data_IF_520008122910
#
_entry.id   IF_520008122910
#
_cell.length_a   1.000
_cell.length_b   1.000
_cell.length_c   1.000
_cell.angle_alpha   90.00
_cell.angle_beta   90.00
_cell.angle_gamma   90.00
#
_symmetry.space_group_name_H-M   'P 1'
#
loop_
_entity.id
_entity.type
_entity.pdbx_description
1 polymer ?
#
# COMPACT_ATOMS: atom_id res chain seq x y z
N UNK A 1 -18.12 -6.29 -39.09
CA UNK A 1 -16.82 -6.91 -40.26
C UNK A 1 -15.77 -6.13 -38.94
N UNK A 2 -15.22 -6.74 -38.97
CA UNK A 2 -14.40 -6.55 -37.97
C UNK A 2 -12.81 -5.99 -38.91
N UNK A 3 -12.46 -4.77 -38.75
CA UNK A 3 -11.08 -3.97 -39.72
C UNK A 3 -9.97 -5.16 -39.33
N UNK A 4 -9.46 -5.47 -40.19
CA UNK A 4 -7.97 -6.30 -40.63
C UNK A 4 -6.67 -5.40 -40.80
N UNK A 5 -5.66 -4.96 -39.75
CA UNK A 5 -4.98 -4.57 -40.59
C UNK A 5 -3.37 -5.12 -40.50
N UNK A 6 -2.27 -4.25 -40.73
CA UNK A 6 -1.01 -5.19 -41.09
C UNK A 6 -0.18 -4.23 -39.85
N UNK A 7 1.06 -4.89 -39.33
CA UNK A 7 1.57 -4.66 -39.03
C UNK A 7 2.91 -4.18 -40.33
N UNK A 8 3.40 -3.02 -39.68
CA UNK A 8 4.57 -2.17 -40.34
C UNK A 8 5.94 -2.05 -40.13
N UNK A 9 5.50 -1.95 -38.59
CA UNK A 9 6.69 -2.32 -38.37
C UNK A 9 7.19 -3.12 -36.72
N UNK A 10 7.68 -3.69 -35.99
CA UNK A 10 7.76 -4.12 -34.40
C UNK A 10 9.22 -4.31 -34.12
N UNK A 11 9.59 -3.94 -32.95
CA UNK A 11 11.18 -3.72 -31.97
C UNK A 11 10.34 -3.20 -30.62
N UNK A 12 10.41 -4.02 -29.81
CA UNK A 12 10.59 -3.98 -28.55
C UNK A 12 9.50 -3.35 -28.09
N UNK A 13 8.62 -4.82 -28.01
CA UNK A 13 7.06 -4.73 -27.51
C UNK A 13 6.17 -3.42 -28.16
N UNK A 14 6.98 -2.66 -28.99
CA UNK A 14 5.81 -1.92 -30.18
C UNK A 14 5.49 -1.82 -31.51
N UNK A 15 4.52 -2.21 -32.09
CA UNK A 15 3.75 -2.38 -33.18
C UNK A 15 3.07 -1.36 -33.70
N UNK A 16 3.51 -0.34 -35.22
CA UNK A 16 3.05 0.18 -35.95
C UNK A 16 1.75 -0.52 -37.15
N UNK A 17 0.71 -0.37 -36.62
CA UNK A 17 -0.40 -0.98 -37.60
C UNK A 17 -1.10 0.17 -38.61
N UNK A 18 -0.94 -0.54 -39.74
CA UNK A 18 -1.40 0.02 -41.17
C UNK A 18 -3.03 -0.61 -41.17
N UNK A 19 -4.10 0.28 -41.42
CA UNK A 19 -5.61 -0.37 -42.06
C UNK A 19 -6.36 -0.83 -41.15
N UNK A 20 -6.29 0.14 -39.27
CA UNK A 20 -7.35 0.06 -38.98
C UNK A 20 -7.69 1.39 -38.33
N UNK A 21 -8.48 1.93 -39.25
CA UNK A 21 -8.11 3.38 -39.02
C UNK A 21 -9.15 3.78 -38.42
N UNK A 22 -10.00 3.29 -37.62
CA UNK A 22 -11.50 3.37 -36.50
C UNK A 22 -11.51 2.38 -35.42
N UNK A 23 -9.48 2.36 -35.33
CA UNK A 23 -9.64 1.99 -34.23
C UNK A 23 -9.46 2.85 -32.87
N UNK A 24 -9.67 2.78 -31.08
CA UNK A 24 -9.24 3.66 -30.49
C UNK A 24 -8.59 3.63 -29.73
N UNK A 25 -8.34 4.65 -28.81
CA UNK A 25 -7.31 4.86 -27.76
C UNK A 25 -7.76 3.41 -26.75
N UNK A 26 -6.67 2.67 -26.25
CA UNK A 26 -6.66 1.67 -24.79
C UNK A 26 -7.46 0.93 -25.88
N UNK A 27 -7.92 0.36 -26.88
CA UNK A 27 -8.41 -0.99 -27.58
C UNK A 27 -7.35 -2.06 -27.86
N UNK A 28 -8.23 -3.15 -27.39
CA UNK A 28 -7.56 -4.27 -27.87
C UNK A 28 -7.90 -4.85 -28.86
N UNK A 29 -6.20 -5.42 -29.43
CA UNK A 29 -6.77 -5.75 -30.99
C UNK A 29 -5.68 -7.28 -30.57
N UNK A 30 -5.47 -8.17 -31.77
CA UNK A 30 -5.57 -9.54 -31.36
C UNK A 30 -4.67 -9.66 -32.61
N UNK A 31 -3.29 -9.91 -32.80
CA UNK A 31 -2.12 -10.55 -33.68
C UNK A 31 -2.54 -11.75 -33.99
N UNK A 32 -2.02 -11.84 -35.39
CA UNK A 32 -2.60 -13.24 -35.68
C UNK A 32 -1.55 -14.70 -34.84
N UNK A 33 -0.72 -14.17 -34.12
CA UNK A 33 -0.12 -15.20 -33.62
C UNK A 33 -0.93 -15.60 -32.20
N UNK A 34 -2.18 -14.54 -32.04
CA UNK A 34 -2.59 -14.70 -30.99
C UNK A 34 -2.64 -13.80 -29.81
N UNK A 35 -1.14 -13.16 -30.23
CA UNK A 35 -0.82 -12.02 -28.61
C UNK A 35 -1.60 -11.23 -29.03
N UNK A 36 -2.13 -10.53 -27.55
CA UNK A 36 -2.69 -9.19 -27.68
C UNK A 36 -1.71 -8.37 -27.46
N UNK A 37 -2.82 -6.70 -28.12
CA UNK A 37 -1.78 -5.77 -28.07
C UNK A 37 -3.50 -4.50 -27.48
N UNK A 38 -2.45 -3.14 -26.71
CA UNK A 38 -3.44 -2.31 -27.12
C UNK A 38 -2.93 -1.07 -27.68
N UNK A 39 -4.05 0.00 -28.40
CA UNK A 39 -3.70 0.72 -29.10
C UNK A 39 -2.96 1.66 -27.71
N UNK A 40 -2.60 2.23 -28.29
CA UNK A 40 -1.32 3.38 -27.96
C UNK A 40 -1.61 5.08 -28.12
N UNK A 41 -1.27 4.89 -29.41
CA UNK A 41 -1.08 6.35 -30.09
C UNK A 41 -1.70 5.83 -31.65
N UNK A 42 -2.50 7.10 -32.18
CA UNK A 42 -3.05 7.74 -33.35
C UNK A 42 -2.60 8.21 -34.29
N UNK A 43 -2.12 8.37 -34.92
CA UNK A 43 -1.69 9.20 -36.05
C UNK A 43 -2.20 9.15 -37.40
N UNK A 44 -1.89 9.76 -38.53
CA UNK A 44 -2.83 9.38 -39.53
C UNK A 44 -2.98 8.76 -40.30
N UNK A 45 -2.07 8.23 -40.62
CA UNK A 45 -2.06 6.90 -41.52
C UNK A 45 -1.59 5.74 -40.67
N UNK A 46 -1.06 5.36 -39.40
CA UNK A 46 -0.88 4.32 -38.77
C UNK A 46 -1.22 4.67 -37.04
N UNK A 47 -1.54 3.49 -36.50
CA UNK A 47 -1.58 3.34 -35.13
C UNK A 47 -0.44 2.75 -34.54
N UNK A 48 0.04 2.78 -32.81
CA UNK A 48 1.03 1.82 -32.48
C UNK A 48 0.39 1.39 -31.34
N UNK A 49 0.62 0.24 -31.12
CA UNK A 49 0.40 -0.70 -30.33
C UNK A 49 0.89 -1.15 -29.69
N UNK A 50 1.44 -0.88 -27.96
CA UNK A 50 2.12 -1.81 -26.86
C UNK A 50 1.44 -3.48 -27.32
N UNK A 51 2.48 -3.98 -27.31
CA UNK A 51 2.14 -5.81 -27.28
C UNK A 51 2.72 -6.36 -25.60
N UNK A 52 1.51 -7.24 -25.52
CA UNK A 52 1.42 -7.86 -23.95
C UNK A 52 2.40 -9.50 -23.82
N UNK A 53 3.49 -9.50 -24.64
CA UNK A 53 3.99 -10.77 -24.77
C UNK A 53 5.08 -10.45 -25.52
N UNK A 54 6.00 -11.78 -25.80
CA UNK A 54 6.96 -11.78 -26.46
C UNK A 54 6.58 -11.28 -27.94
N UNK A 55 7.59 -10.41 -28.76
CA UNK A 55 7.08 -10.24 -30.08
C UNK A 55 7.95 -10.90 -31.25
N UNK A 56 8.69 -11.64 -30.55
CA UNK A 56 9.90 -12.71 -31.50
C UNK A 56 9.51 -13.05 -32.72
N UNK A 57 7.70 -13.47 -32.21
CA UNK A 57 7.35 -14.00 -33.59
C UNK A 57 6.65 -12.87 -34.85
N UNK A 58 6.42 -11.95 -34.32
CA UNK A 58 5.55 -10.69 -34.86
C UNK A 58 6.87 -9.93 -36.15
N UNK A 59 6.15 -10.03 -37.37
CA UNK A 59 6.91 -9.51 -38.22
C UNK A 59 6.22 -8.46 -39.27
N UNK A 60 6.69 -7.72 -39.94
CA UNK A 60 6.26 -7.11 -41.07
C UNK A 60 5.00 -7.70 -41.65
N UNK A 61 3.78 -7.50 -41.72
CA UNK A 61 3.00 -8.08 -42.98
C UNK A 61 2.16 -8.65 -41.96
N UNK A 62 2.29 -8.94 -40.55
CA UNK A 62 1.32 -9.82 -39.35
C UNK A 62 0.15 -9.24 -39.40
N UNK A 63 -1.16 -10.10 -39.52
CA UNK A 63 -2.30 -9.49 -39.60
C UNK A 63 -2.80 -9.23 -38.29
N UNK A 64 -3.11 -7.93 -38.07
CA UNK A 64 -3.81 -7.47 -36.84
C UNK A 64 -5.04 -7.15 -36.64
N UNK A 65 -6.11 -7.76 -36.18
CA UNK A 65 -7.56 -7.68 -35.39
C UNK A 65 -8.04 -6.86 -34.58
N UNK A 66 -9.01 -5.83 -34.79
CA UNK A 66 -9.68 -5.04 -34.30
C UNK A 66 -10.50 -5.78 -33.11
N UNK A 67 -10.57 -5.57 -32.32
CA UNK A 67 -11.73 -6.30 -30.63
C UNK A 67 -12.78 -5.57 -30.93
N UNK A 68 -12.58 -4.13 -31.05
CA UNK A 68 -14.02 -3.15 -30.88
C UNK A 68 -14.02 -2.87 -29.07
N UNK A 69 -13.16 -3.63 -28.36
CA UNK A 69 -13.45 -3.67 -26.66
C UNK A 69 -12.15 -3.25 -26.40
N UNK A 70 -12.44 -2.39 -25.26
CA UNK A 70 -11.51 -1.47 -24.06
C UNK A 70 -10.58 -2.56 -23.90
N UNK A 71 -9.38 -2.65 -23.74
CA UNK A 71 -8.69 -3.89 -22.97
C UNK A 71 -9.05 -3.78 -21.17
N UNK A 72 -9.62 -4.80 -20.98
CA UNK A 72 -9.90 -5.27 -19.29
C UNK A 72 -9.26 -6.09 -19.13
N UNK A 73 -10.15 -7.00 -18.33
CA UNK A 73 -9.52 -8.14 -17.01
C UNK A 73 -10.93 -8.97 -16.84
N UNK A 74 -10.88 -10.52 -16.89
CA UNK A 74 -12.06 -10.88 -16.41
C UNK A 74 -12.01 -10.75 -14.60
N UNK A 75 -13.07 -10.30 -14.51
CA UNK A 75 -13.21 -9.69 -12.47
C UNK A 75 -14.35 -10.69 -11.97
N UNK A 76 -13.88 -11.17 -10.72
CA UNK A 76 -15.01 -12.23 -9.50
C UNK A 76 -13.96 -12.87 -8.59
N UNK A 77 -15.07 -13.00 -7.37
CA UNK A 77 -15.26 -13.40 -6.67
C UNK A 77 -13.64 -14.63 -6.58
N UNK A 78 -14.10 -15.60 -7.52
CA UNK A 78 -12.84 -16.38 -8.22
C UNK A 78 -11.27 -16.19 -7.98
N UNK A 79 -11.12 -14.61 -7.80
CA UNK A 79 -9.48 -14.27 -7.96
C UNK A 79 -8.96 -14.00 -6.66
N UNK A 80 -9.92 -14.16 -5.32
CA UNK A 80 -9.35 -13.98 -3.80
C UNK A 80 -8.86 -15.17 -3.74
N UNK A 81 -7.73 -15.08 -3.73
CA UNK A 81 -6.54 -16.01 -3.19
C UNK A 81 -5.70 -16.65 -3.89
N UNK A 82 -5.92 -16.41 -5.37
CA UNK A 82 -4.67 -16.96 -6.21
C UNK A 82 -4.10 -15.66 -6.91
N UNK A 83 -2.83 -16.33 -7.53
CA UNK A 83 -2.07 -15.40 -8.02
C UNK A 83 -2.11 -15.37 -9.41
N UNK A 84 -1.86 -13.87 -10.42
CA UNK A 84 -1.95 -14.22 -11.63
C UNK A 84 -1.21 -13.08 -12.04
N UNK A 85 -1.12 -12.91 -13.47
CA UNK A 85 -0.53 -12.04 -14.01
C UNK A 85 -0.74 -10.74 -14.63
N UNK A 86 -0.65 -10.02 -15.44
CA UNK A 86 -0.73 -8.56 -15.73
C UNK A 86 -2.64 -8.80 -16.60
N UNK A 87 -2.41 -9.25 -17.25
CA UNK A 87 -3.64 -9.82 -17.55
C UNK A 87 -4.89 -10.75 -16.78
N UNK A 88 -4.95 -11.00 -15.91
CA UNK A 88 -5.36 -11.83 -15.28
C UNK A 88 -5.68 -13.18 -14.99
N UNK A 89 -4.59 -13.56 -15.88
CA UNK A 89 -4.48 -15.54 -16.15
C UNK A 89 -3.68 -15.66 -14.96
N UNK A 90 -3.99 -16.77 -14.40
CA UNK A 90 -3.91 -17.37 -13.29
C UNK A 90 -2.16 -18.09 -13.43
N UNK A 91 -1.41 -18.03 -12.52
CA UNK A 91 0.00 -18.39 -12.49
C UNK A 91 0.51 -19.25 -11.88
N UNK A 92 -0.49 -19.62 -10.95
CA UNK A 92 -0.44 -20.18 -9.36
C UNK A 92 -0.33 -21.62 -9.55
N UNK A 93 -0.11 -22.44 -10.80
CA UNK A 93 -0.93 -23.71 -11.04
C UNK A 93 -2.26 -24.16 -10.53
N UNK A 94 -3.04 -23.80 -10.10
CA UNK A 94 -4.34 -23.98 -9.50
C UNK A 94 -5.68 -23.82 -10.24
N UNK A 95 -5.14 -24.03 -11.89
CA UNK A 95 -6.32 -24.27 -12.73
C UNK A 95 -6.78 -22.67 -13.12
N UNK A 96 -7.89 -22.94 -13.48
CA UNK A 96 -8.77 -21.61 -13.99
C UNK A 96 -9.61 -21.20 -13.40
N UNK A 97 -9.40 -19.48 -13.78
CA UNK A 97 -10.95 -18.81 -12.54
C UNK A 97 -11.59 -18.98 -13.28
N UNK A 98 -13.00 -19.02 -12.19
CA UNK A 98 -13.83 -18.37 -13.38
C UNK A 98 -14.27 -17.21 -12.52
N UNK A 99 -14.44 -16.41 -14.03
CA UNK A 99 -15.19 -14.86 -13.91
C UNK A 99 -16.78 -14.55 -14.08
N UNK A 100 -16.77 -13.68 -13.12
CA UNK A 100 -18.39 -13.58 -12.62
C UNK A 100 -18.40 -12.09 -13.89
N UNK A 101 -17.67 -11.68 -14.65
CA UNK A 101 -17.69 -10.28 -15.25
C UNK A 101 -16.09 -9.84 -15.66
N UNK A 102 -16.49 -9.05 -16.65
CA UNK A 102 -15.30 -8.43 -17.56
C UNK A 102 -15.24 -6.90 -17.20
N UNK A 103 -13.94 -5.96 -16.74
CA UNK A 103 -14.46 -4.73 -16.34
C UNK A 103 -12.98 -4.46 -17.05
N UNK A 104 -13.18 -3.07 -17.77
CA UNK A 104 -11.77 -2.23 -18.24
C UNK A 104 -10.80 -2.28 -17.11
N UNK A 105 -9.31 -1.90 -17.94
CA UNK A 105 -8.34 -1.55 -17.05
C UNK A 105 -8.34 -0.27 -16.81
N UNK A 106 -9.06 0.43 -17.76
CA UNK A 106 -9.24 2.22 -17.23
C UNK A 106 -10.15 2.28 -16.86
N UNK A 107 -10.81 3.06 -15.77
CA UNK A 107 -11.94 3.61 -16.24
C UNK A 107 -11.96 5.09 -15.16
N UNK A 108 -13.06 5.48 -15.41
CA UNK A 108 -13.37 7.07 -14.35
C UNK A 108 -13.19 6.82 -12.87
N UNK A 109 -12.59 7.83 -12.38
CA UNK A 109 -12.79 7.79 -10.81
C UNK A 109 -13.90 8.01 -10.16
N UNK A 110 -14.37 7.82 -9.23
CA UNK A 110 -15.96 8.17 -8.30
C UNK A 110 -15.74 9.62 -8.58
N UNK A 111 -17.07 10.20 -9.08
CA UNK A 111 -17.34 11.71 -8.85
C UNK A 111 -17.28 12.27 -7.18
N UNK A 112 -17.47 13.39 -7.20
CA UNK A 112 -17.40 13.94 -6.03
C UNK A 112 -18.58 13.86 -5.31
N UNK A 113 -19.63 13.65 -5.81
CA UNK A 113 -21.11 13.42 -5.38
C UNK A 113 -21.31 11.87 -4.77
N UNK A 114 -20.31 10.90 -5.69
CA UNK A 114 -20.12 9.51 -4.87
C UNK A 114 -19.29 8.93 -4.08
N UNK A 115 -18.67 10.23 -3.73
CA UNK A 115 -17.42 10.22 -2.28
C UNK A 115 -18.49 10.60 -0.79
N UNK A 116 -17.60 10.00 -0.13
CA UNK A 116 -17.71 10.16 1.06
C UNK A 116 -16.42 10.07 1.97
N UNK A 117 -16.61 10.65 3.10
CA UNK A 117 -15.57 11.01 4.10
C UNK A 117 -14.31 10.31 4.74
N UNK A 118 -13.66 9.67 4.39
CA UNK A 118 -12.41 9.17 5.29
C UNK A 118 -13.10 9.22 6.72
N UNK A 119 -13.51 7.48 7.27
CA UNK A 119 -14.03 7.69 8.76
C UNK A 119 -14.10 6.67 9.27
N UNK A 120 -13.43 5.56 8.59
CA UNK A 120 -13.58 4.54 9.17
C UNK A 120 -11.88 3.94 9.19
N UNK A 121 -11.55 2.88 10.48
CA UNK A 121 -9.78 3.05 10.57
C UNK A 121 -9.39 1.82 9.36
N UNK A 122 -8.31 1.88 8.86
CA UNK A 122 -7.71 0.77 8.00
C UNK A 122 -6.52 0.39 9.07
N UNK A 123 -6.77 -0.39 9.88
CA UNK A 123 -6.21 -0.89 10.82
C UNK A 123 -4.20 -1.61 10.60
N UNK A 124 -3.54 -0.98 10.46
CA UNK A 124 -2.26 -1.57 10.18
C UNK A 124 -1.52 -2.77 10.68
N UNK A 125 -1.98 -3.09 12.41
CA UNK A 125 -1.00 -3.30 13.65
C UNK A 125 -0.05 -3.03 13.27
N UNK A 126 0.59 -2.13 12.95
CA UNK A 126 2.02 -1.31 13.04
C UNK A 126 1.49 -0.29 14.25
N UNK A 127 2.47 -0.45 15.57
CA UNK A 127 1.75 0.77 16.39
C UNK A 127 2.44 1.70 15.74
N UNK A 128 3.19 2.11 15.37
CA UNK A 128 3.87 3.35 15.30
C UNK A 128 2.85 4.04 14.37
N UNK A 129 2.12 3.56 13.23
CA UNK A 129 1.42 3.97 11.71
C UNK A 129 0.02 4.36 12.88
N UNK A 130 -1.22 3.19 13.26
CA UNK A 130 -1.65 3.29 13.64
C UNK A 130 -2.23 4.62 14.95
N UNK A 131 -1.15 4.69 15.72
CA UNK A 131 -0.91 6.18 16.71
C UNK A 131 -0.62 7.34 16.08
N UNK A 132 0.57 6.98 15.05
CA UNK A 132 0.45 8.51 14.30
C UNK A 132 0.11 8.83 13.71
N UNK A 133 0.36 7.91 12.58
CA UNK A 133 0.14 8.20 11.22
C UNK A 133 -1.42 7.50 10.25
N UNK A 134 -2.48 7.08 11.17
CA UNK A 134 -3.41 6.10 10.66
C UNK A 134 -4.19 6.75 9.25
N UNK A 135 -4.33 5.60 9.05
CA UNK A 135 -5.04 4.95 7.63
C UNK A 135 -6.10 4.85 8.06
N UNK A 136 -7.28 5.40 6.89
CA UNK A 136 -8.23 4.87 6.96
C UNK A 136 -8.87 4.26 5.35
N UNK A 137 -10.00 3.56 5.46
CA UNK A 137 -10.66 3.32 4.72
C UNK A 137 -11.16 3.87 3.46
N UNK A 138 -10.14 3.69 2.33
CA UNK A 138 -10.29 5.07 0.91
C UNK A 138 -9.49 5.99 0.92
N UNK A 139 -8.86 6.19 2.25
CA UNK A 139 -7.31 6.76 1.95
C UNK A 139 -6.16 6.07 1.39
N UNK A 140 -5.42 7.09 0.33
CA UNK A 140 -4.09 6.35 -0.44
C UNK A 140 -3.27 7.36 0.40
N UNK A 141 -2.29 5.93 1.23
CA UNK A 141 -1.57 6.84 1.83
C UNK A 141 0.12 6.17 1.11
N UNK A 142 1.18 7.05 0.93
CA UNK A 142 2.11 6.67 0.63
C UNK A 142 3.32 5.71 1.00
N UNK A 143 3.69 5.06 0.62
CA UNK A 143 4.85 4.38 1.61
C UNK A 143 6.44 4.79 0.99
N UNK A 144 7.36 5.29 1.38
CA UNK A 144 8.51 5.81 0.26
C UNK A 144 9.50 5.55 1.45
N UNK A 145 10.50 5.16 0.59
CA UNK A 145 12.09 5.25 1.54
C UNK A 145 12.47 4.60 0.50
N UNK A 146 14.26 4.45 1.10
CA UNK A 146 15.34 4.23 0.24
C UNK A 146 14.99 2.26 -0.10
N UNK A 147 15.98 1.81 -0.76
CA UNK A 147 15.87 0.48 -1.29
C UNK A 147 16.48 -0.10 0.41
N UNK A 148 15.48 -1.45 0.36
CA UNK A 148 15.57 -1.67 1.77
C UNK A 148 15.25 -1.47 3.10
N UNK A 149 14.73 -0.61 3.26
CA UNK A 149 14.06 0.20 4.34
C UNK A 149 12.92 -0.65 5.11
N UNK A 150 12.17 -1.71 4.66
CA UNK A 150 11.23 -2.49 4.83
C UNK A 150 9.85 -1.76 4.59
N UNK A 151 9.93 -1.11 3.13
CA UNK A 151 8.60 -0.53 2.73
C UNK A 151 7.48 -2.02 2.25
N UNK A 152 7.88 -2.62 1.96
CA UNK A 152 6.85 -3.86 1.46
C UNK A 152 7.22 -4.61 2.80
N UNK A 153 7.66 -4.66 4.09
CA UNK A 153 7.16 -5.21 5.38
C UNK A 153 6.44 -4.73 5.67
N UNK A 154 6.18 -3.11 5.84
CA UNK A 154 5.02 -2.62 5.94
C UNK A 154 3.59 -3.22 5.09
N UNK A 155 3.69 -2.90 4.17
CA UNK A 155 2.67 -3.06 3.13
C UNK A 155 1.93 -4.96 3.34
N UNK A 156 3.02 -5.59 3.84
CA UNK A 156 2.42 -7.40 4.34
C UNK A 156 2.02 -7.22 5.55
N UNK A 157 2.34 -6.66 6.44
CA UNK A 157 2.46 -6.55 7.94
C UNK A 157 0.49 -6.40 7.71
N UNK A 158 0.36 -4.81 6.96
CA UNK A 158 -1.01 -4.51 6.82
C UNK A 158 -2.10 -5.36 6.43
N UNK A 159 -1.58 -6.11 5.29
CA UNK A 159 -2.04 -7.47 4.44
C UNK A 159 -2.86 -8.26 5.84
N UNK A 160 -1.18 -9.00 6.72
CA UNK A 160 -1.37 -9.90 7.59
C UNK A 160 -2.57 -9.47 8.34
N UNK A 161 -2.89 -8.46 8.80
CA UNK A 161 -3.84 -7.59 9.84
C UNK A 161 -5.37 -7.61 9.73
N UNK A 162 -5.03 -7.64 8.28
CA UNK A 162 -6.46 -7.49 8.25
C UNK A 162 -7.61 -9.09 7.75
N UNK A 163 -6.88 -9.69 8.58
CA UNK A 163 -7.96 -11.32 8.81
C UNK A 163 -8.90 -11.19 9.75
N UNK A 164 -10.01 -11.51 9.25
CA UNK A 164 -11.10 -11.86 10.11
C UNK A 164 -11.95 -9.51 9.83
N UNK A 165 -11.42 -9.00 9.06
CA UNK A 165 -11.73 -7.34 9.28
C UNK A 165 -12.70 -7.29 7.87
N UNK A 166 -13.22 -8.70 7.20
CA UNK A 166 -13.86 -7.88 5.92
C UNK A 166 -13.20 -7.38 4.88
N UNK A 167 -11.63 -6.72 5.05
CA UNK A 167 -11.09 -6.22 3.81
C UNK A 167 -10.59 -7.39 2.80
N UNK A 168 -10.62 -7.35 1.78
CA UNK A 168 -10.17 -7.83 0.22
C UNK A 168 -9.09 -7.08 0.20
N UNK A 169 -7.97 -7.87 0.03
CA UNK A 169 -6.29 -7.56 -0.22
C UNK A 169 -6.12 -7.78 -1.73
N UNK A 170 -5.41 -6.58 -2.17
CA UNK A 170 -4.82 -7.08 -3.72
C UNK A 170 -3.24 -6.59 -3.27
N UNK A 171 -2.41 -7.68 -3.68
CA UNK A 171 -0.94 -6.99 -3.91
C UNK A 171 -0.73 -7.00 -5.05
N UNK A 172 0.28 -5.92 -5.61
CA UNK A 172 0.14 -5.67 -7.34
C UNK A 172 2.12 -5.89 -7.25
N UNK A 173 2.60 -6.48 -7.48
CA UNK A 173 4.10 -6.58 -7.73
C UNK A 173 4.48 -6.07 -9.16
N UNK A 174 4.96 -5.05 -9.17
CA UNK A 174 5.34 -4.35 -10.41
C UNK A 174 7.11 -4.52 -10.74
N UNK A 175 7.69 -5.00 -11.72
CA UNK A 175 9.43 -5.28 -11.54
C UNK A 175 9.80 -6.05 -10.98
N UNK A 176 8.79 -6.67 -10.37
CA UNK A 176 9.92 -7.84 -8.95
C UNK A 176 10.69 -8.89 -9.36
N UNK A 177 11.20 -8.82 -8.82
CA UNK A 177 12.75 -10.63 -8.69
C UNK A 177 11.20 -11.43 -8.84
N UNK A 178 11.11 -12.55 -9.36
CA UNK A 178 10.37 -13.66 -9.59
C UNK A 178 10.81 -14.52 -7.95
N UNK A 179 11.52 -14.61 -7.68
CA UNK A 179 12.13 -15.06 -6.51
C UNK A 179 11.81 -14.33 -5.26
N UNK A 180 11.78 -13.33 -5.14
CA UNK A 180 10.93 -12.08 -4.48
C UNK A 180 9.41 -11.94 -4.16
N UNK A 181 8.72 -12.06 -4.59
CA UNK A 181 7.29 -12.57 -5.52
C UNK A 181 7.28 -13.62 -4.17
N UNK A 182 7.75 -14.82 -4.91
CA UNK A 182 7.36 -16.21 -4.10
C UNK A 182 7.88 -16.46 -2.98
N UNK A 183 8.94 -15.34 -2.74
CA UNK A 183 8.97 -15.22 -0.52
C UNK A 183 7.86 -14.43 -0.14
N UNK A 184 7.40 -13.66 -0.80
CA UNK A 184 6.10 -13.11 -0.06
C UNK A 184 4.95 -13.34 -0.31
N UNK A 185 4.66 -14.43 -0.89
CA UNK A 185 3.41 -15.45 -1.59
C UNK A 185 3.70 -16.25 -0.38
N UNK A 186 4.95 -17.17 0.15
CA UNK A 186 4.81 -17.94 1.00
C UNK A 186 4.74 -17.22 2.19
N UNK A 187 5.07 -16.03 3.03
CA UNK A 187 4.77 -15.12 3.59
C UNK A 187 3.10 -15.53 3.84
N UNK A 188 2.82 -14.58 2.87
CA UNK A 188 0.85 -14.83 2.92
C UNK A 188 0.40 -15.82 3.75
N UNK A 189 0.95 -16.90 2.89
CA UNK A 189 0.45 -18.25 3.14
C UNK A 189 0.80 -18.77 4.34
N UNK A 190 1.32 -18.37 5.13
CA UNK A 190 1.96 -18.85 6.23
C UNK A 190 1.30 -18.19 7.70
N UNK A 191 0.56 -16.97 7.17
CA UNK A 191 -0.45 -16.17 8.28
C UNK A 191 -1.55 -16.10 7.83
N UNK A 192 -1.72 -17.33 7.00
CA UNK A 192 -3.26 -17.54 6.06
C UNK A 192 -3.77 -16.23 5.42
N UNK A 193 -2.94 -15.25 4.96
CA UNK A 193 -3.08 -13.78 4.66
C UNK A 193 -3.81 -14.54 3.18
N UNK A 194 -3.24 -15.11 2.58
CA UNK A 194 -3.75 -15.21 1.27
C UNK A 194 -5.17 -15.68 1.07
N UNK A 195 -5.38 -16.35 1.75
CA UNK A 195 -7.15 -16.60 1.64
C UNK A 195 -7.89 -15.48 0.89
N UNK A 196 -7.66 -14.15 1.96
CA UNK A 196 -8.70 -12.78 1.41
C UNK A 196 -7.45 -12.20 0.27
N UNK A 197 -6.60 -12.77 -0.22
CA UNK A 197 -5.86 -12.03 -0.85
C UNK A 197 -5.54 -12.44 -2.37
N UNK A 198 -5.67 -11.11 -3.48
CA UNK A 198 -4.92 -11.17 -4.85
C UNK A 198 -3.76 -11.14 -4.80
N UNK A 199 -2.91 -11.56 -5.53
CA UNK A 199 -1.59 -11.15 -5.60
C UNK A 199 -1.39 -11.54 -7.30
N UNK A 200 -1.49 -9.80 -8.30
CA UNK A 200 -1.12 -9.41 -9.64
C UNK A 200 0.62 -9.87 -9.42
N UNK A 201 1.11 -10.30 -10.66
CA UNK A 201 2.52 -10.47 -10.56
C UNK A 201 2.72 -9.94 -12.63
N UNK A 202 3.58 -8.88 -12.35
CA UNK A 202 4.61 -8.71 -13.60
C UNK A 202 5.86 -8.79 -12.97
N UNK A 203 6.76 -9.55 -13.41
CA UNK A 203 8.27 -9.76 -12.75
C UNK A 203 9.00 -8.82 -14.21
N UNK A 204 10.07 -8.56 -13.16
CA UNK A 204 11.27 -7.65 -13.98
C UNK A 204 11.87 -8.33 -15.58
N UNK A 205 11.96 -9.72 -15.89
CA UNK A 205 11.84 -9.80 -16.60
C UNK A 205 10.92 -10.09 -18.25
N UNK A 206 9.69 -9.50 -17.73
CA UNK A 206 8.69 -9.20 -18.50
C UNK A 206 8.74 -7.92 -19.52
N UNK A 207 7.89 -7.98 -19.91
CA UNK A 207 7.95 -6.69 -20.88
C UNK A 207 7.35 -5.62 -20.52
N UNK A 208 7.83 -4.00 -20.86
CA UNK A 208 7.71 -2.81 -20.41
C UNK A 208 5.83 -2.73 -20.21
N UNK A 209 5.38 -2.99 -22.08
CA UNK A 209 4.11 -3.16 -21.61
C UNK A 209 3.10 -3.57 -19.96
N UNK A 210 3.63 -4.85 -19.69
CA UNK A 210 2.96 -5.70 -19.22
C UNK A 210 3.07 -5.21 -17.45
N UNK A 211 4.06 -4.70 -17.35
CA UNK A 211 4.60 -3.88 -16.12
C UNK A 211 4.07 -2.42 -16.02
N UNK A 212 3.41 -1.68 -17.37
CA UNK A 212 2.53 -0.62 -17.25
C UNK A 212 1.51 -1.00 -17.17
N UNK A 213 1.13 -1.82 -17.73
CA UNK A 213 -0.99 -2.44 -17.42
C UNK A 213 -0.89 -2.54 -16.40
N UNK A 214 -0.01 -3.75 -15.49
CA UNK A 214 -0.62 -4.92 -13.99
C UNK A 214 -1.01 -3.97 -13.08
N UNK A 215 -1.05 -2.14 -12.95
CA UNK A 215 -1.64 -1.36 -11.27
C UNK A 215 -2.94 -1.29 -11.93
N UNK A 216 -3.41 -1.26 -13.19
CA UNK A 216 -4.50 -0.81 -13.83
C UNK A 216 -5.53 -2.27 -13.96
N UNK A 217 -4.94 -3.59 -14.40
CA UNK A 217 -5.67 -4.43 -13.79
C UNK A 217 -6.11 -4.92 -12.72
N UNK A 218 -5.16 -4.64 -11.86
CA UNK A 218 -5.45 -5.01 -10.48
C UNK A 218 -6.29 -4.33 -9.95
N UNK A 219 -6.30 -3.01 -10.60
CA UNK A 219 -7.35 -1.48 -9.85
C UNK A 219 -8.89 -1.91 -10.64
N UNK A 220 -8.72 -2.25 -11.28
CA UNK A 220 -10.09 -2.97 -11.83
C UNK A 220 -11.02 -3.89 -11.40
N UNK A 221 -9.88 -4.96 -10.89
CA UNK A 221 -10.50 -5.79 -9.86
C UNK A 221 -10.86 -5.31 -8.44
N UNK A 222 -10.26 -4.83 -7.95
CA UNK A 222 -10.46 -3.97 -7.04
C UNK A 222 -12.08 -2.77 -7.38
N UNK A 223 -12.30 -2.28 -8.00
CA UNK A 223 -13.30 -1.75 -8.35
C UNK A 223 -14.44 -2.60 -8.27
N UNK A 224 -14.67 -3.74 -9.20
CA UNK A 224 -15.60 -5.32 -9.13
C UNK A 224 -15.76 -5.38 -6.95
N UNK A 225 -15.40 -4.99 -6.90
CA UNK A 225 -15.66 -5.68 -5.37
C UNK A 225 -15.97 -4.21 -4.67
N UNK A 226 -15.45 -3.01 -4.80
CA UNK A 226 -15.77 -1.50 -4.12
C UNK A 226 -17.33 -1.18 -4.78
N UNK A 227 -17.59 -1.65 -5.82
CA UNK A 227 -19.04 -1.59 -6.48
C UNK A 227 -20.05 -2.31 -6.05
N UNK A 228 -19.68 -3.66 -5.45
CA UNK A 228 -20.30 -4.55 -4.32
C UNK A 228 -20.59 -4.10 -2.82
N UNK A 229 -19.80 -3.00 -2.15
CA UNK A 229 -20.16 -2.49 -0.82
C UNK A 229 -19.07 -2.86 -0.23
N UNK A 230 -17.71 -3.78 -0.71
CA UNK A 230 -16.86 -3.70 -0.14
C UNK A 230 -16.15 -3.36 -0.14
N UNK A 231 -14.68 -3.49 1.55
CA UNK A 231 -13.78 -2.55 1.57
C UNK A 231 -12.70 -3.10 0.88
N UNK A 232 -11.49 -2.67 -0.24
CA UNK A 232 -10.47 -3.34 -0.45
C UNK A 232 -9.47 -2.52 -0.08
N UNK A 233 -7.67 -3.33 0.20
CA UNK A 233 -6.89 -2.80 0.72
C UNK A 233 -5.91 -3.07 -0.86
N UNK A 234 -5.61 -2.15 -1.69
CA UNK A 234 -4.30 -2.80 -2.56
C UNK A 234 -3.15 -1.81 -2.46
N UNK A 235 -2.32 -2.83 -2.15
CA UNK A 235 -0.79 -2.40 -2.84
C UNK A 235 -0.36 -2.21 -4.11
N UNK A 236 0.34 -0.92 -4.45
CA UNK A 236 1.32 -1.04 -5.50
C UNK A 236 3.08 -1.53 -5.11
N UNK A 237 3.81 -2.02 -5.17
CA UNK A 237 4.93 -2.52 -5.24
C UNK A 237 6.05 -2.56 -6.42
N UNK A 238 6.30 -1.88 -6.84
CA UNK A 238 5.99 -0.23 -6.51
C UNK A 238 6.04 0.83 -7.69
N UNK A 239 5.57 1.71 -7.64
CA UNK A 239 5.33 2.41 -8.37
C UNK A 239 6.55 3.01 -9.28
N UNK A 240 7.55 3.40 -8.70
CA UNK A 240 9.09 4.01 -9.33
C UNK A 240 9.29 3.23 -10.88
N UNK A 241 9.22 1.79 -10.35
CA UNK A 241 9.22 0.61 -11.58
C UNK A 241 8.12 0.61 -12.81
N UNK A 242 6.91 1.30 -12.44
CA UNK A 242 5.99 1.71 -12.91
C UNK A 242 6.40 2.84 -13.76
N UNK A 243 6.70 3.55 -13.33
CA UNK A 243 7.13 4.84 -13.80
C UNK A 243 8.38 4.74 -15.28
N UNK A 244 8.94 3.84 -14.92
CA UNK A 244 10.26 3.49 -15.66
C UNK A 244 9.71 2.80 -16.69
N UNK A 245 9.06 1.88 -16.42
CA UNK A 245 8.24 1.17 -17.88
C UNK A 245 7.46 1.93 -18.79
N UNK A 246 6.91 2.66 -18.17
CA UNK A 246 6.10 3.91 -19.34
C UNK A 246 6.71 4.55 -19.79
N UNK A 247 8.26 5.72 -19.21
CA UNK A 247 9.12 6.09 -19.96
C UNK A 247 9.83 4.91 -20.64
N UNK A 248 10.30 3.89 -20.99
CA UNK A 248 10.07 3.26 -21.73
C UNK A 248 9.59 3.14 -22.74
N UNK A 249 8.37 3.31 -22.63
CA UNK A 249 7.04 2.91 -23.84
C UNK A 249 7.09 4.37 -24.60
N UNK A 250 7.56 5.27 -23.67
CA UNK A 250 7.01 6.57 -24.19
C UNK A 250 7.86 7.22 -25.34
N UNK A 251 8.94 6.64 -24.71
CA UNK A 251 10.62 6.78 -25.78
C UNK A 251 10.26 6.03 -26.87
N UNK A 252 10.01 4.96 -27.02
CA UNK A 252 9.77 3.74 -27.96
C UNK A 252 8.92 4.52 -28.84
N UNK A 253 7.56 4.84 -28.18
CA UNK A 253 6.55 5.84 -29.04
C UNK A 253 6.95 7.07 -29.85
N UNK A 254 8.09 7.55 -29.51
CA UNK A 254 8.83 8.79 -29.73
C UNK A 254 7.99 9.73 -28.75
N UNK A 255 7.67 9.88 -28.16
CA UNK A 255 7.10 11.35 -27.29
C UNK A 255 8.05 12.00 -26.68
N UNK A 256 8.07 13.16 -26.59
CA UNK A 256 9.28 13.91 -26.33
C UNK A 256 9.62 13.77 -24.68
N UNK A 257 10.60 13.59 -24.53
CA UNK A 257 11.03 13.61 -22.87
C UNK A 257 11.33 14.74 -22.03
N UNK A 258 10.69 14.71 -21.18
CA UNK A 258 10.77 15.96 -20.04
C UNK A 258 11.62 15.66 -19.22
N UNK A 259 11.08 16.38 -18.02
CA UNK A 259 12.42 15.97 -16.77
C UNK A 259 12.72 14.48 -16.21
N UNK A 260 13.80 13.83 -16.04
CA UNK A 260 14.36 12.97 -15.81
C UNK A 260 14.14 11.91 -17.28
N UNK A 261 13.68 12.53 -18.23
CA UNK A 261 13.49 11.47 -19.47
C UNK A 261 12.06 10.93 -19.23
N UNK A 262 11.47 11.62 -18.57
CA UNK A 262 9.80 11.27 -18.51
C UNK A 262 9.20 11.76 -19.37
N UNK A 263 8.22 11.51 -20.07
CA UNK A 263 7.17 11.90 -20.64
C UNK A 263 6.63 12.81 -19.89
N UNK A 264 5.66 14.04 -20.45
CA UNK A 264 4.78 15.24 -20.03
C UNK A 264 3.62 14.81 -19.58
N UNK A 265 2.95 13.80 -19.80
CA UNK A 265 1.67 12.86 -19.19
C UNK A 265 2.17 12.00 -17.67
N UNK A 266 3.08 12.03 -17.19
CA UNK A 266 3.65 11.00 -16.10
C UNK A 266 3.25 11.09 -14.92
N UNK A 267 2.16 12.41 -14.59
CA UNK A 267 1.80 12.79 -13.40
C UNK A 267 0.71 12.26 -13.53
N UNK A 268 -0.27 12.03 -15.39
CA UNK A 268 -1.30 11.80 -14.94
C UNK A 268 -1.25 10.08 -14.63
N UNK A 269 -0.49 9.82 -15.29
CA UNK A 269 -0.19 8.24 -15.44
C UNK A 269 -0.59 7.56 -14.02
N UNK A 270 0.03 8.35 -12.58
CA UNK A 270 -0.29 7.82 -11.24
C UNK A 270 -1.53 8.46 -10.55
N UNK A 271 -1.83 9.63 -11.25
CA UNK A 271 -2.99 10.40 -11.05
C UNK A 271 -4.39 9.82 -11.29
N UNK A 272 -4.52 9.20 -12.67
CA UNK A 272 -5.45 8.71 -12.93
C UNK A 272 -5.55 7.11 -12.18
N UNK A 273 -4.56 6.53 -11.93
CA UNK A 273 -4.83 5.51 -11.36
C UNK A 273 -5.30 5.59 -9.46
N UNK A 274 -4.78 6.25 -9.11
CA UNK A 274 -4.73 6.66 -7.50
C UNK A 274 -6.18 7.10 -6.84
N UNK A 275 -6.61 8.31 -7.84
CA UNK A 275 -7.80 8.85 -7.84
C UNK A 275 -8.95 7.73 -8.21
N UNK A 276 -8.75 6.82 -8.49
CA UNK A 276 -9.49 5.51 -8.14
C UNK A 276 -9.84 4.91 -6.89
N UNK A 277 -8.85 5.34 -5.97
CA UNK A 277 -9.00 4.58 -4.83
C UNK A 277 -9.69 6.05 -4.04
N UNK A 278 -11.23 5.78 -3.30
CA UNK A 278 -11.50 5.96 -2.19
C UNK A 278 -12.97 5.50 -1.60
N UNK A 279 -13.59 6.15 -0.65
CA UNK A 279 -14.85 5.59 -0.11
C UNK A 279 -15.75 5.84 -0.87
N UNK A 280 -16.39 5.34 -1.24
CA UNK A 280 -18.00 5.33 -1.30
C UNK A 280 -19.04 5.95 -1.08
N UNK A 281 -19.95 6.70 -0.97
CA UNK A 281 -21.42 6.91 -0.86
C UNK A 281 -21.56 5.98 -0.31
N UNK A 282 -23.24 5.85 0.93
CA UNK A 282 -24.43 4.53 1.15
C UNK A 282 -25.12 4.94 -0.56
N UNK A 283 -24.85 5.60 -0.85
CA UNK A 283 -25.83 6.22 -2.23
C UNK A 283 -25.16 5.09 -3.08
N UNK A 284 -23.66 5.42 -3.19
CA UNK A 284 -22.73 4.08 -4.29
C UNK A 284 -22.83 3.27 -4.68
N UNK A 285 -23.26 2.55 -2.49
CA UNK A 285 -23.21 1.58 -2.76
C UNK A 285 -21.90 1.26 -1.20
N UNK A 286 -21.47 2.18 -0.68
CA UNK A 286 -20.41 2.12 0.24
C UNK A 286 -19.22 1.54 0.34
N UNK A 287 -19.13 1.01 -0.82
CA UNK A 287 -17.34 0.22 -0.35
C UNK A 287 -16.35 1.55 -0.57
N UNK A 288 -14.86 0.73 -0.83
CA UNK A 288 -13.86 1.63 -0.69
C UNK A 288 -12.89 0.56 -1.07
N UNK A 289 -11.96 1.54 -1.39
CA UNK A 289 -10.35 1.01 -1.84
C UNK A 289 -9.30 1.62 -1.39
N UNK A 290 -8.68 1.26 -0.13
CA UNK A 290 -7.58 1.93 0.31
C UNK A 290 -6.55 1.49 -0.31
N UNK A 291 -5.34 2.76 -1.23
CA UNK A 291 -4.28 2.18 -1.72
C UNK A 291 -2.74 2.55 -0.53
N UNK A 292 -1.99 1.88 -0.90
CA UNK A 292 -0.65 1.70 -0.43
C UNK A 292 0.15 1.75 -1.75
N UNK A 293 0.38 3.22 -2.39
CA UNK A 293 1.41 2.99 -2.77
C UNK A 293 2.76 2.87 -2.61
N UNK A 294 3.70 2.78 -3.40
CA UNK A 294 4.79 2.29 -2.57
C UNK A 294 6.17 3.12 -3.56
N UNK A 295 7.01 3.88 -3.45
CA UNK A 295 8.12 4.26 -3.98
C UNK A 295 9.30 4.71 -3.51
N UNK A 296 10.30 3.71 -4.37
CA UNK A 296 11.66 4.17 -4.32
C UNK A 296 12.38 5.36 -4.12
N UNK A 297 13.20 5.67 -3.38
CA UNK A 297 13.78 6.71 -3.32
C UNK A 297 15.12 7.03 -3.24
N UNK A 298 16.10 7.89 -3.91
CA UNK A 298 17.54 7.80 -3.94
C UNK A 298 18.24 8.32 -3.13
N UNK A 299 18.95 7.97 -1.90
CA UNK A 299 19.60 9.00 -1.35
C UNK A 299 18.76 9.66 -0.08
N UNK A 300 17.34 8.89 -0.26
CA UNK A 300 16.56 9.69 0.56
C UNK A 300 16.04 10.73 -0.10
N UNK A 301 16.07 11.18 -1.44
CA UNK A 301 15.69 12.53 -1.83
C UNK A 301 14.30 12.38 -2.37
N UNK A 302 13.32 12.94 -1.36
CA UNK A 302 12.17 13.43 -1.98
C UNK A 302 11.64 14.07 -3.09
N UNK A 303 12.54 14.87 -3.16
CA UNK A 303 12.76 15.91 -4.18
C UNK A 303 12.54 15.71 -5.95
N UNK A 304 12.95 14.28 -6.23
CA UNK A 304 12.97 13.82 -7.17
C UNK A 304 11.68 13.91 -8.28
N UNK A 305 11.80 13.67 -9.32
CA UNK A 305 10.31 13.89 -10.03
C UNK A 305 8.61 13.13 -9.42
N UNK A 306 9.26 11.39 -9.57
CA UNK A 306 8.11 10.60 -9.48
C UNK A 306 8.00 10.69 -7.93
N UNK A 307 9.10 11.03 -7.14
CA UNK A 307 8.53 11.01 -5.66
C UNK A 307 7.73 11.86 -5.22
N UNK A 308 8.04 13.57 -5.68
CA UNK A 308 7.29 14.54 -5.81
C UNK A 308 5.94 14.33 -6.21
N UNK A 309 5.73 13.90 -7.22
CA UNK A 309 4.37 14.22 -8.19
C UNK A 309 3.49 12.86 -7.32
N UNK A 310 4.23 11.65 -6.35
CA UNK A 310 2.82 10.68 -5.95
C UNK A 310 2.75 11.75 -4.52
N UNK A 311 3.87 12.23 -3.98
CA UNK A 311 3.67 12.66 -2.47
C UNK A 311 2.26 14.16 -2.74
N UNK A 312 2.12 14.61 -4.04
CA UNK A 312 1.31 15.88 -4.24
C UNK A 312 -0.16 14.92 -4.05
N UNK A 313 -0.26 13.23 -4.93
CA UNK A 313 -1.28 12.59 -5.63
C UNK A 313 -2.09 12.22 -4.28
N UNK A 314 -1.25 11.94 -2.92
CA UNK A 314 -2.12 11.05 -1.90
C UNK A 314 -2.08 11.87 -0.52
N UNK A 315 -3.06 11.38 0.30
CA UNK A 315 -3.72 11.69 1.40
C UNK A 315 -2.53 11.57 2.24
N UNK A 316 -0.75 11.91 2.29
CA UNK A 316 -0.32 11.56 3.27
C UNK A 316 1.24 10.55 3.02
N UNK A 317 2.08 10.53 3.54
CA UNK A 317 3.33 9.51 3.17
C UNK A 317 3.91 8.72 4.78
N UNK A 318 3.59 7.62 4.46
CA UNK A 318 5.21 6.98 5.33
C UNK A 318 6.30 6.81 5.56
N UNK A 319 7.14 7.28 5.54
CA UNK A 319 8.68 7.81 5.18
C UNK A 319 9.74 6.84 6.26
N UNK A 320 10.19 6.05 5.05
CA UNK A 320 11.30 5.18 5.98
C UNK A 320 13.04 5.77 5.92
N UNK A 321 13.12 5.80 6.62
CA UNK A 321 14.68 6.41 6.63
C UNK A 321 15.98 5.15 6.85
N UNK A 322 16.77 5.46 5.97
CA UNK A 322 18.00 4.29 6.09
C UNK A 322 18.29 3.85 7.31
N UNK A 323 18.64 5.49 7.92
CA UNK A 323 19.64 5.53 9.12
C UNK A 323 19.37 5.31 10.14
N UNK A 324 17.61 5.19 10.15
CA UNK A 324 16.81 4.55 11.54
C UNK A 324 17.10 2.98 11.05
N UNK A 325 16.74 2.55 10.10
CA UNK A 325 16.60 0.79 9.80
C UNK A 325 17.78 0.54 10.07
N UNK A 326 19.09 0.96 9.70
CA UNK A 326 20.46 0.59 10.00
C UNK A 326 20.61 0.93 11.63
N UNK A 327 20.08 1.74 12.08
CA UNK A 327 20.42 1.81 13.88
C UNK A 327 19.47 0.88 14.66
N UNK A 328 18.85 -0.31 13.88
CA UNK A 328 17.62 -0.98 14.82
C UNK A 328 16.28 -0.41 15.13
N UNK A 329 16.25 0.45 14.69
CA UNK A 329 14.36 1.08 14.48
C UNK A 329 13.91 0.66 13.15
N UNK A 330 13.42 -0.28 13.45
CA UNK A 330 12.30 -1.71 12.68
C UNK A 330 10.69 -1.51 13.40
N UNK A 331 9.91 -0.85 12.51
CA UNK A 331 9.92 0.32 11.45
C UNK A 331 10.77 0.66 11.19
N UNK A 332 11.22 1.52 10.42
CA UNK A 332 11.91 2.50 10.11
C UNK A 332 11.30 4.21 10.01
N UNK A 333 10.09 4.27 10.61
CA UNK A 333 8.97 5.20 10.52
C UNK A 333 9.84 6.51 10.99
N UNK A 334 10.04 7.98 9.76
CA UNK A 334 10.62 9.08 10.38
C UNK A 334 9.11 10.14 10.74
N UNK A 335 8.97 9.84 11.89
CA UNK A 335 8.40 10.70 12.54
C UNK A 335 8.06 12.56 11.99
N UNK A 336 9.03 12.83 11.59
CA UNK A 336 8.82 14.13 11.25
C UNK A 336 8.53 14.80 9.61
N UNK A 337 8.99 13.64 9.19
CA UNK A 337 8.70 13.40 7.66
C UNK A 337 7.30 12.93 7.54
N UNK A 338 6.52 12.01 7.83
CA UNK A 338 5.61 11.46 7.87
C UNK A 338 4.74 11.74 8.11
N UNK A 339 3.55 11.82 7.27
CA UNK A 339 1.94 12.26 7.51
C UNK A 339 0.86 11.66 6.93
N UNK A 340 -0.40 11.25 8.17
CA UNK A 340 -1.50 11.42 7.62
C UNK A 340 -2.47 12.88 7.84
N UNK A 341 -3.04 12.99 6.63
CA UNK A 341 -3.75 13.86 5.97
C UNK A 341 -5.48 13.59 6.80
N UNK A 342 -5.67 12.58 6.65
CA UNK A 342 -6.96 12.15 7.46
C UNK A 342 -6.57 12.17 8.83
N UNK A 343 -5.74 12.38 9.49
CA UNK A 343 -5.59 11.71 11.05
C UNK A 343 -6.40 11.42 11.82
N UNK A 344 -7.06 11.97 13.16
CA UNK A 344 -8.30 11.68 14.24
C UNK A 344 -9.21 10.83 13.61
N UNK A 345 -9.17 11.27 12.39
CA UNK A 345 -10.66 10.95 11.51
C UNK A 345 -10.66 9.44 11.41
N UNK A 346 -9.59 8.74 11.15
CA UNK A 346 -9.49 7.43 10.79
C UNK A 346 -8.64 6.67 11.88
N UNK A 347 -9.16 6.85 13.04
CA UNK A 347 -9.09 6.28 14.24
C UNK A 347 -10.33 5.81 15.10
N UNK A 348 -10.11 5.12 15.64
CA UNK A 348 -11.42 4.98 17.14
C UNK A 348 -11.09 5.25 18.22
N UNK A 349 -12.26 5.92 19.17
CA UNK A 349 -12.24 6.71 20.03
C UNK A 349 -11.04 6.53 20.99
N UNK A 350 -11.06 5.41 21.60
CA UNK A 350 -9.98 4.94 22.15
C UNK A 350 -8.89 4.82 21.68
N UNK A 351 -8.12 4.52 20.46
CA UNK A 351 -6.81 4.70 20.09
C UNK A 351 -6.42 6.40 19.51
N UNK A 352 -7.77 7.10 19.64
CA UNK A 352 -7.26 8.19 19.24
C UNK A 352 -7.05 9.23 20.82
N UNK A 353 -7.82 8.73 22.34
CA UNK A 353 -7.60 9.25 23.47
C UNK A 353 -5.76 8.66 23.96
N UNK A 354 -5.86 7.39 23.33
CA UNK A 354 -4.45 6.62 24.23
C UNK A 354 -3.60 7.46 23.48
N UNK A 355 -3.26 7.80 21.84
CA UNK A 355 -1.93 8.11 21.45
C UNK A 355 -1.94 9.84 21.11
N UNK A 356 -2.81 10.30 21.31
CA UNK A 356 -3.00 11.94 21.78
C UNK A 356 -1.97 12.63 21.49
N UNK A 357 -1.15 12.66 22.48
CA UNK A 357 0.46 12.74 23.25
C UNK A 357 1.80 12.63 22.72
N UNK A 358 1.43 10.90 21.68
CA UNK A 358 2.62 10.57 21.62
C UNK A 358 3.35 11.02 20.76
N UNK A 359 2.98 11.87 19.57
CA UNK A 359 3.63 12.41 18.74
C UNK A 359 4.58 13.68 19.57
N UNK A 360 3.63 14.31 19.68
CA UNK A 360 4.54 15.79 20.74
C UNK A 360 5.26 15.09 21.83
N UNK A 361 5.11 13.93 22.57
CA UNK A 361 5.85 13.42 23.47
C UNK A 361 6.92 13.28 22.61
N UNK A 362 7.07 12.33 21.63
CA UNK A 362 8.19 11.96 20.77
C UNK A 362 8.90 13.31 20.17
N UNK A 363 8.13 14.51 20.03
CA UNK A 363 9.11 15.74 19.66
C UNK A 363 10.00 16.45 20.87
N UNK A 364 9.30 16.40 21.46
CA UNK A 364 9.73 17.38 23.17
C UNK A 364 10.97 16.19 23.41
N UNK A 365 10.97 14.72 23.53
CA UNK A 365 12.34 14.06 23.77
C UNK A 365 13.30 14.36 23.16
N UNK A 366 13.04 14.38 21.37
CA UNK A 366 14.09 14.62 20.67
C UNK A 366 14.86 15.77 20.89
N UNK A 367 13.95 16.93 20.89
CA UNK A 367 14.18 18.30 21.30
C UNK A 367 15.43 18.29 22.59
N UNK A 368 15.06 18.12 23.79
CA UNK A 368 15.54 17.62 24.68
C UNK A 368 16.51 16.68 25.20
N UNK A 369 16.94 15.50 24.11
CA UNK A 369 18.15 14.85 23.42
C UNK A 369 19.12 15.73 22.98
N UNK A 370 19.00 16.75 21.95
CA UNK A 370 19.75 17.69 21.17
C UNK A 370 20.10 18.27 22.25
N UNK A 371 19.58 19.29 23.22
CA UNK A 371 19.78 20.16 23.79
C UNK A 371 20.69 19.56 25.01
N UNK A 372 20.35 18.33 25.53
CA UNK A 372 21.49 17.61 26.60
C UNK A 372 22.76 16.97 26.19
N UNK A 373 22.74 16.94 24.45
CA UNK A 373 24.53 16.94 23.93
C UNK A 373 25.59 17.52 24.77
N UNK A 374 25.52 18.60 25.11
CA UNK A 374 26.22 20.22 25.55
C UNK A 374 25.87 19.57 27.09
N UNK A 375 25.67 19.23 27.67
CA UNK A 375 25.28 19.67 29.21
C UNK A 375 25.57 17.84 29.75
N UNK A 376 26.16 18.10 31.41
CA UNK A 376 26.45 17.21 31.78
C UNK A 376 25.99 16.66 32.67
N UNK A 377 25.28 17.66 33.44
CA UNK A 377 24.49 17.87 34.49
C UNK A 377 23.31 18.08 34.25
N UNK A 378 22.16 16.86 34.38
CA UNK A 378 20.83 16.63 33.95
C UNK A 378 19.74 17.10 35.44
N UNK A 379 18.78 17.80 35.71
CA UNK A 379 18.12 17.32 36.69
C UNK A 379 16.89 16.15 36.29
N UNK A 380 16.42 16.40 37.36
CA UNK A 380 15.44 14.67 37.54
C UNK A 380 14.44 14.84 36.55
N UNK A 381 13.61 15.83 36.48
CA UNK A 381 12.54 16.00 35.16
C UNK A 381 13.22 15.89 34.16
N UNK A 382 14.30 16.30 33.85
CA UNK A 382 14.68 16.13 32.13
C UNK A 382 14.99 14.67 32.13
N UNK A 383 15.59 13.87 33.10
CA UNK A 383 16.10 12.85 32.98
C UNK A 383 14.49 11.90 32.97
N UNK A 384 13.87 11.95 33.54
CA UNK A 384 12.60 11.17 33.33
C UNK A 384 12.00 11.64 31.91
N UNK A 385 12.08 12.62 31.49
CA UNK A 385 11.51 13.14 30.54
C UNK A 385 12.01 11.78 28.27
N UNK A 386 13.53 12.01 29.21
CA UNK A 386 14.54 11.19 28.14
C UNK A 386 13.84 9.73 28.47
N UNK A 387 13.69 9.29 29.18
CA UNK A 387 13.24 8.33 29.47
C UNK A 387 12.14 7.48 29.19
N UNK A 388 11.42 8.81 29.28
CA UNK A 388 10.03 8.13 28.81
C UNK A 388 10.13 8.52 27.43
N UNK A 389 11.03 8.94 26.65
CA UNK A 389 10.66 9.73 25.20
C UNK A 389 11.66 8.04 24.49
N UNK A 390 12.35 7.49 25.28
CA UNK A 390 13.09 6.37 25.16
C UNK A 390 12.69 4.92 25.02
N UNK A 391 11.03 4.86 26.43
CA UNK A 391 10.63 4.44 26.27
C UNK A 391 9.50 3.97 25.05
N UNK A 392 8.76 5.26 25.09
CA UNK A 392 7.93 5.53 23.77
C UNK A 392 8.63 4.72 22.89
N UNK A 393 10.01 5.04 21.95
CA UNK A 393 11.26 4.83 21.20
C UNK A 393 11.05 3.09 21.11
N UNK A 394 11.49 2.86 21.79
CA UNK A 394 11.17 1.20 22.54
C UNK A 394 9.99 0.69 21.71
N UNK A 395 9.02 0.85 22.49
CA UNK A 395 7.67 0.60 22.09
C UNK A 395 7.43 0.72 20.51
N UNK A 396 7.48 1.70 19.90
CA UNK A 396 7.27 1.88 18.42
C UNK A 396 8.28 0.65 17.93
N UNK A 397 9.09 -0.13 17.97
CA UNK A 397 9.69 -1.16 17.27
C UNK A 397 9.12 -2.42 17.49
N UNK A 398 8.57 -2.85 16.47
CA UNK A 398 8.00 -4.04 16.14
C UNK A 398 8.97 -5.18 15.41
N UNK A 399 8.40 -6.15 15.54
CA UNK A 399 8.71 -7.48 14.81
C UNK A 399 7.96 -7.44 13.76
N UNK A 400 8.42 -7.97 12.46
CA UNK A 400 8.30 -8.37 10.77
C UNK A 400 6.78 -9.71 12.02
N UNK A 401 5.62 -9.47 10.63
CA UNK A 401 4.68 -10.76 11.17
C UNK A 401 3.75 -11.07 12.20
N UNK A 402 4.14 -9.55 12.55
CA UNK A 402 3.46 -10.17 14.71
C UNK A 402 2.53 -8.40 14.37
N UNK A 403 1.74 -8.18 13.92
CA UNK A 403 0.82 -6.51 14.16
C UNK A 403 -0.07 -7.42 15.36
N UNK A 404 0.24 -6.33 15.90
CA UNK A 404 -0.70 -5.66 17.47
C UNK A 404 -2.14 -4.96 16.50
N UNK A 405 -2.85 -6.20 17.56
CA UNK A 405 -4.71 -5.53 17.60
C UNK A 405 -4.90 -4.11 18.22
N UNK A 406 -6.34 -3.99 18.33
CA UNK A 406 -6.57 -2.86 18.34
C UNK A 406 -6.64 -2.70 20.22
N UNK A 407 -7.08 -3.64 21.17
CA UNK A 407 -6.82 -3.49 22.40
C UNK A 407 -5.22 -2.99 23.14
N UNK A 408 -4.39 -4.34 22.50
CA UNK A 408 -3.08 -4.21 22.46
C UNK A 408 -2.34 -3.26 22.14
N UNK A 409 -2.65 -2.45 20.94
CA UNK A 409 -2.40 -1.17 20.92
C UNK A 409 -2.67 0.15 21.89
N UNK A 410 -3.79 0.07 22.34
CA UNK A 410 -4.50 0.53 23.22
C UNK A 410 -4.42 0.85 24.61
N UNK A 411 -3.97 -0.35 24.98
CA UNK A 411 -3.35 -0.78 26.65
C UNK A 411 -1.84 -0.50 26.80
N UNK A 412 -1.33 -0.46 25.66
CA UNK A 412 0.35 -0.33 25.39
C UNK A 412 0.50 1.08 25.80
N UNK A 413 -0.43 1.97 24.90
CA UNK A 413 -0.01 3.35 24.94
C UNK A 413 -0.67 3.79 26.05
N UNK A 414 -1.56 3.28 26.66
CA UNK A 414 -2.08 4.15 28.01
C UNK A 414 -0.99 3.72 28.98
N UNK A 415 -0.93 2.41 29.48
CA UNK A 415 -0.14 2.07 30.43
C UNK A 415 1.43 3.20 30.36
N UNK A 416 1.59 3.22 28.96
CA UNK A 416 3.55 3.94 28.49
C UNK A 416 2.49 5.41 28.60
N UNK A 417 2.20 5.97 28.46
CA UNK A 417 1.79 7.37 28.48
C UNK A 417 1.07 8.10 29.87
N UNK A 418 0.80 6.72 31.12
CA UNK A 418 0.63 7.10 32.40
C UNK A 418 2.46 6.95 33.23
N UNK A 419 3.04 7.02 32.81
CA UNK A 419 4.47 6.75 33.04
C UNK A 419 4.53 5.57 33.73
N UNK A 420 4.05 4.32 33.56
CA UNK A 420 3.73 3.28 34.54
C UNK A 420 5.44 2.17 34.04
N UNK A 421 6.04 3.03 32.82
CA UNK A 421 6.97 1.93 32.07
C UNK A 421 8.44 2.70 32.33
N UNK A 422 8.65 3.79 33.06
CA UNK A 422 9.49 4.53 33.37
C UNK A 422 10.55 3.97 34.33
N UNK A 423 10.28 2.98 35.05
CA UNK A 423 11.18 2.34 36.22
C UNK A 423 11.74 0.83 35.19
N UNK A 424 11.18 0.67 34.27
CA UNK A 424 12.22 -0.39 33.52
C UNK A 424 12.89 0.13 32.66
N UNK A 425 13.95 -1.05 32.36
CA UNK A 425 15.03 -0.66 31.79
C UNK A 425 15.04 -1.14 30.28
N UNK A 426 15.35 0.37 29.27
CA UNK A 426 15.21 0.48 28.32
C UNK A 426 15.20 -0.77 27.71
N UNK A 427 16.03 -1.34 27.56
CA UNK A 427 16.47 -2.78 26.74
C UNK A 427 15.36 -3.67 26.94
N UNK A 428 14.77 -3.73 28.33
CA UNK A 428 13.71 -4.73 28.07
C UNK A 428 12.24 -4.23 28.27
N UNK A 429 11.82 -2.82 28.02
CA UNK A 429 10.78 -2.27 27.34
C UNK A 429 9.49 -3.59 26.67
N UNK A 430 9.97 -3.47 25.96
CA UNK A 430 9.60 -4.95 24.59
C UNK A 430 9.37 -6.11 25.28
N UNK A 431 9.97 -6.68 26.35
CA UNK A 431 9.67 -7.87 26.93
C UNK A 431 8.38 -7.54 28.06
N UNK A 432 9.11 -6.51 28.48
CA UNK A 432 7.80 -6.05 29.46
C UNK A 432 6.76 -5.93 28.87
N UNK A 433 6.33 -5.29 27.76
CA UNK A 433 5.22 -5.02 26.73
C UNK A 433 4.70 -6.41 26.57
N UNK A 434 5.29 -7.46 26.37
CA UNK A 434 4.72 -8.20 25.22
C UNK A 434 4.28 -9.20 26.92
N UNK A 435 4.74 -9.61 27.97
CA UNK A 435 4.91 -10.18 29.08
C UNK A 435 3.33 -9.59 29.39
N UNK A 436 3.37 -8.36 29.90
CA UNK A 436 2.25 -7.34 30.26
C UNK A 436 0.80 -7.86 29.53
N UNK A 437 0.92 -7.96 28.29
CA UNK A 437 0.12 -8.17 27.11
C UNK A 437 -0.14 -9.82 27.50
N UNK A 438 0.24 -10.56 27.53
CA UNK A 438 -0.12 -12.20 27.79
C UNK A 438 -0.92 -11.85 28.92
N UNK A 439 -0.82 -11.12 30.05
CA UNK A 439 -1.25 -11.51 31.62
C UNK A 439 -2.25 -10.46 31.18
N UNK A 440 -2.50 -9.34 30.76
CA UNK A 440 -3.84 -8.78 30.46
C UNK A 440 -4.97 -10.25 29.76
N UNK A 441 -4.51 -10.53 28.61
CA UNK A 441 -5.00 -11.76 28.27
C UNK A 441 -5.70 -13.15 28.78
N UNK A 442 -4.55 -13.30 29.58
CA UNK A 442 -4.54 -14.51 30.68
C UNK A 442 -5.85 -14.00 32.19
N UNK A 443 -5.58 -12.97 32.39
CA UNK A 443 -6.42 -12.09 33.68
C UNK A 443 -7.53 -11.43 33.89
N UNK A 444 -7.35 -10.20 32.78
CA UNK A 444 -8.29 -9.61 32.38
C UNK A 444 -8.66 -9.11 31.17
N UNK A 445 -8.93 -10.53 30.31
CA UNK A 445 -9.50 -10.56 28.82
C UNK A 445 -10.80 -9.39 28.95
N UNK A 446 -11.44 -9.35 29.78
CA UNK A 446 -12.58 -8.54 29.97
C UNK A 446 -12.30 -6.62 29.44
N UNK A 447 -11.02 -6.77 29.80
CA UNK A 447 -10.41 -5.41 29.03
C UNK A 447 -10.47 -5.52 27.80
N UNK A 448 -9.95 -6.35 27.34
CA UNK A 448 -9.53 -6.07 25.79
C UNK A 448 -10.66 -6.20 25.31
N UNK A 449 -11.70 -7.22 25.44
CA UNK A 449 -12.98 -7.18 24.93
C UNK A 449 -13.71 -5.89 25.06
N UNK A 450 -14.02 -5.03 26.19
CA UNK A 450 -14.35 -4.16 25.59
C UNK A 450 -13.97 -2.56 25.17
N UNK A 451 -12.61 -3.11 25.21
CA UNK A 451 -11.67 -1.77 23.78
C UNK A 451 -12.16 -2.31 22.69
N UNK A 452 -12.34 -3.48 22.33
CA UNK A 452 -12.82 -4.30 20.73
C UNK A 452 -13.92 -3.97 20.71
N UNK A 453 -14.96 -4.10 21.42
CA UNK A 453 -16.44 -4.32 21.28
C UNK A 453 -17.00 -2.21 20.99
N UNK A 454 -16.66 -1.51 22.50
CA UNK A 454 -16.94 -0.24 22.34
C UNK A 454 -16.19 0.83 21.97
N UNK A 455 -14.62 0.61 21.57
CA UNK A 455 -14.03 0.90 20.72
C UNK A 455 -13.48 2.60 21.35
N UNK A 456 -14.07 2.68 22.83
CA UNK A 456 -13.92 4.09 23.30
C UNK A 456 -13.34 3.73 24.49
N UNK A 457 -12.35 4.84 25.24
CA UNK A 457 -11.39 4.63 26.25
C UNK A 457 -11.81 5.51 27.63
N UNK A 458 -12.92 5.41 27.82
CA UNK A 458 -13.56 6.07 28.93
C UNK A 458 -12.51 6.14 30.59
N UNK A 459 -13.10 6.71 31.70
CA UNK A 459 -11.96 7.12 32.43
C UNK A 459 -12.47 5.62 33.17
N UNK A 460 -13.74 5.13 33.56
CA UNK A 460 -13.48 3.71 34.21
C UNK A 460 -12.44 2.68 33.83
N UNK A 461 -12.74 2.45 32.07
CA UNK A 461 -11.65 1.44 31.60
C UNK A 461 -10.43 2.18 31.86
N UNK A 462 -9.68 3.30 31.34
CA UNK A 462 -8.60 3.73 31.75
C UNK A 462 -8.06 3.32 33.13
N UNK A 463 -9.08 3.26 34.27
CA UNK A 463 -8.59 3.29 35.20
C UNK A 463 -8.20 1.69 35.66
N UNK A 464 -9.29 0.86 35.06
CA UNK A 464 -8.97 -0.31 34.81
C UNK A 464 -7.61 -1.14 34.59
N UNK A 465 -7.18 -0.70 33.08
CA UNK A 465 -5.89 -0.98 32.65
C UNK A 465 -4.77 -0.70 33.62
N UNK A 466 -4.79 0.96 34.16
CA UNK A 466 -3.69 1.34 34.93
C UNK A 466 -3.10 0.19 36.18
N UNK A 467 -4.56 0.15 36.82
CA UNK A 467 -4.89 -0.69 38.07
C UNK A 467 -4.05 -2.52 37.51
N UNK A 468 -4.68 -3.12 36.78
CA UNK A 468 -4.30 -4.51 36.16
C UNK A 468 -2.70 -4.35 35.51
N UNK A 469 -1.98 -3.28 35.19
CA UNK A 469 -0.51 -2.88 34.84
C UNK A 469 -0.16 -2.95 35.82
N UNK A 470 -0.24 -1.95 37.18
CA UNK A 470 0.24 -2.17 38.32
C UNK A 470 0.56 -3.20 39.19
N UNK A 471 -1.32 -4.16 39.14
CA UNK A 471 -0.79 -5.55 39.81
C UNK A 471 0.02 -6.57 38.86
N UNK A 472 0.08 -6.59 37.61
CA UNK A 472 1.34 -7.26 36.37
C UNK A 472 2.56 -6.89 37.16
N UNK A 473 3.19 -5.46 37.40
CA UNK A 473 4.42 -4.89 38.12
C UNK A 473 4.30 -5.54 38.81
N UNK A 474 3.78 -5.63 40.21
CA UNK A 474 3.87 -6.25 41.47
C UNK A 474 4.44 -7.55 41.68
N UNK A 475 3.48 -8.39 40.44
CA UNK A 475 3.41 -10.09 40.46
C UNK A 475 5.08 -10.45 39.74
N UNK A 476 5.70 -9.24 38.89
CA UNK A 476 6.83 -9.41 38.24
C UNK A 476 8.17 -10.06 38.80
#
# INVERSE_FOLDING_TARGET
DQEVGTVISVGDGIASVYGIDHAMYGEIVTLETGLKGMVQDIKENEISCILFGDDSEIKQGTKVCRTGKKAGIPVGEGYIGRIVDALGAPIDGKGEIKADGYRPVENEAPGIVDRKSVSVPLETGILSIDSMFPIGRGQRELIIGDRQTGKTSIATDTIINQKGKDVICIYVAIGQKASTVARLVNDLKAHDALDYTTVFCSTASECAPLQYIVPYSATALAEYFMYQGKDVLIVYDDLSKHAVAYRAISLLLGRSPGREAYPGDVFYLHSRLLERSSRLSEEAGGGSITALPIIETQAGDVSAYIPTNVISITDGQIFLESDLFNAGMRPAVNVGLSVSRVGGAAQTKAMKKASGSVRIDLAQAREMESFTQFSSDLDDATKNQLKYGSCLTELLKQPLGRPLSLHEQVITLCVATNKLMLDIDTKKIKEFQMDMLAFFDREHKEIGKAIDEKKVLDDELKEQILAAAKEFKERR
#
